data_IF_052820437286
#
_entry.id   IF_052820437286
#
_cell.length_a   1.000
_cell.length_b   1.000
_cell.length_c   1.000
_cell.angle_alpha   90.00
_cell.angle_beta   90.00
_cell.angle_gamma   90.00
#
_symmetry.space_group_name_H-M   'P 1'
#
loop_
_entity.id
_entity.type
_entity.pdbx_description
1 polymer ?
#
# COMPACT_ATOMS: atom_id res chain seq x y z
N UNK A 1 19.92 7.43 16.93
CA UNK A 1 20.16 6.42 15.68
C UNK A 1 18.31 6.50 15.22
N UNK A 2 17.31 7.12 15.47
CA UNK A 2 16.00 7.54 14.56
C UNK A 2 16.39 8.49 13.77
N UNK A 3 17.82 9.26 14.35
CA UNK A 3 17.93 10.48 12.95
C UNK A 3 18.86 10.26 11.77
N UNK A 4 19.93 9.28 12.51
CA UNK A 4 20.93 8.80 11.60
C UNK A 4 20.60 7.90 10.22
N UNK A 5 20.91 8.35 9.31
CA UNK A 5 21.24 6.30 8.39
C UNK A 5 21.38 5.19 8.85
N UNK A 6 20.74 4.39 8.41
CA UNK A 6 21.40 3.19 9.15
C UNK A 6 22.87 2.53 8.65
N UNK A 7 23.62 3.07 7.68
CA UNK A 7 24.89 3.22 7.26
C UNK A 7 25.93 3.80 7.96
N UNK A 8 25.61 4.44 8.83
CA UNK A 8 26.53 5.71 9.95
C UNK A 8 26.06 5.44 11.16
N UNK A 9 24.60 4.81 11.76
CA UNK A 9 24.44 4.00 12.73
C UNK A 9 25.16 2.73 13.65
N UNK A 10 25.67 3.20 15.11
CA UNK A 10 26.43 2.51 15.13
C UNK A 10 25.32 1.40 16.08
N UNK A 11 25.82 -0.06 16.11
CA UNK A 11 25.04 -1.30 16.27
C UNK A 11 25.60 -1.54 17.76
N UNK A 12 24.91 -0.71 18.62
CA UNK A 12 24.79 -1.13 20.16
C UNK A 12 23.37 -1.21 20.97
N UNK A 13 24.04 -1.74 22.05
CA UNK A 13 22.79 -2.60 22.80
C UNK A 13 21.57 -1.48 23.33
N UNK A 14 21.99 0.31 23.34
CA UNK A 14 20.70 0.79 23.63
C UNK A 14 20.07 1.04 22.51
N UNK A 15 19.84 0.82 21.75
CA UNK A 15 19.05 0.61 20.42
C UNK A 15 17.11 0.44 20.99
N UNK A 16 17.63 -0.55 21.96
CA UNK A 16 16.42 -0.82 22.74
C UNK A 16 15.96 -0.55 24.26
N UNK A 17 15.05 0.21 24.38
CA UNK A 17 14.42 0.74 25.86
C UNK A 17 14.69 -0.14 26.90
N UNK A 18 13.75 -0.99 26.53
CA UNK A 18 13.88 -2.83 27.42
C UNK A 18 14.72 -3.92 27.26
N UNK A 19 14.85 -4.34 27.94
CA UNK A 19 15.36 -5.74 27.93
C UNK A 19 14.80 -6.80 27.29
N UNK A 20 15.71 -7.52 25.82
CA UNK A 20 15.24 -8.49 24.99
C UNK A 20 15.63 -9.61 25.43
N UNK A 21 14.50 -10.45 26.18
CA UNK A 21 14.25 -11.80 26.41
C UNK A 21 14.61 -12.66 25.28
N UNK A 22 14.95 -13.62 24.94
CA UNK A 22 15.17 -14.41 23.78
C UNK A 22 14.40 -15.47 24.16
N UNK A 23 13.08 -15.54 23.58
CA UNK A 23 11.95 -16.56 23.12
C UNK A 23 11.44 -16.61 21.99
N UNK A 24 11.99 -16.15 21.06
CA UNK A 24 11.94 -16.25 19.37
C UNK A 24 13.08 -16.66 18.99
N UNK A 25 12.48 -17.31 17.56
CA UNK A 25 13.30 -17.96 16.29
C UNK A 25 13.19 -16.85 15.09
N UNK A 26 12.40 -15.97 15.05
CA UNK A 26 12.39 -15.26 13.80
C UNK A 26 11.94 -13.97 14.27
N UNK A 27 12.61 -13.01 13.75
CA UNK A 27 12.85 -11.16 13.49
C UNK A 27 12.03 -11.06 12.18
N UNK A 28 10.83 -10.19 12.32
CA UNK A 28 10.37 -9.68 11.20
C UNK A 28 10.91 -8.29 12.01
N UNK A 29 11.45 -7.06 10.61
CA UNK A 29 11.78 -5.73 10.61
C UNK A 29 10.66 -5.21 9.42
N UNK A 30 10.80 -3.94 9.63
CA UNK A 30 10.26 -3.21 8.44
C UNK A 30 10.82 -1.56 8.53
N UNK A 31 10.79 -1.38 7.57
CA UNK A 31 11.07 0.11 7.17
C UNK A 31 12.73 0.55 8.02
N UNK A 32 13.01 2.15 7.69
CA UNK A 32 14.18 2.79 7.99
C UNK A 32 14.81 2.53 9.20
N UNK A 33 13.62 2.63 10.43
CA UNK A 33 14.06 2.40 12.09
C UNK A 33 14.38 1.25 12.66
N UNK A 34 13.51 0.14 11.59
CA UNK A 34 13.78 -0.82 12.65
C UNK A 34 15.30 -1.62 11.86
N UNK A 35 15.87 -1.27 10.89
CA UNK A 35 17.39 -2.08 10.85
C UNK A 35 18.05 -1.86 11.59
N UNK A 36 18.63 -1.17 12.46
CA UNK A 36 19.21 -1.54 13.04
C UNK A 36 19.51 -2.37 14.69
N UNK A 37 18.16 -2.11 15.05
CA UNK A 37 17.57 -2.73 15.71
C UNK A 37 17.76 -4.44 15.36
N UNK A 38 17.25 -4.79 13.73
CA UNK A 38 17.54 -6.33 13.77
C UNK A 38 18.70 -6.81 13.70
N UNK A 39 19.27 -5.54 13.09
CA UNK A 39 20.94 -6.06 13.08
C UNK A 39 21.76 -6.26 14.17
N UNK A 40 21.34 -5.58 15.21
CA UNK A 40 21.77 -5.66 16.55
C UNK A 40 21.13 -7.52 17.15
N UNK A 41 19.95 -7.72 17.11
CA UNK A 41 19.20 -9.06 17.20
C UNK A 41 20.13 -10.32 16.64
N UNK A 42 20.06 -9.82 15.30
CA UNK A 42 21.13 -11.21 14.59
C UNK A 42 22.30 -11.53 14.72
N UNK A 43 22.87 -10.35 15.42
CA UNK A 43 24.38 -10.26 15.76
C UNK A 43 24.53 -11.10 17.23
N UNK A 44 24.07 -10.44 17.84
CA UNK A 44 23.74 -11.03 19.59
C UNK A 44 23.33 -12.18 19.60
N UNK A 45 21.95 -12.92 18.60
CA UNK A 45 21.62 -14.31 18.48
C UNK A 45 21.87 -15.20 17.53
N UNK A 46 23.40 -14.69 16.50
CA UNK A 46 23.69 -15.40 15.44
C UNK A 46 22.34 -16.43 14.73
N UNK A 47 22.96 -17.20 14.72
CA UNK A 47 21.89 -18.43 14.22
C UNK A 47 21.13 -19.78 15.04
N UNK A 48 20.99 -18.69 16.21
CA UNK A 48 19.56 -18.49 17.00
C UNK A 48 18.44 -18.13 16.48
N UNK A 49 18.48 -17.28 15.67
CA UNK A 49 17.39 -16.34 15.01
C UNK A 49 16.95 -16.20 13.52
N UNK A 50 16.13 -16.31 12.82
CA UNK A 50 16.24 -15.82 11.31
C UNK A 50 15.77 -14.35 11.42
N UNK A 51 16.38 -13.57 10.47
CA UNK A 51 15.98 -12.29 10.66
C UNK A 51 15.61 -11.88 9.08
N UNK A 52 14.00 -11.07 8.89
CA UNK A 52 13.58 -10.79 7.71
C UNK A 52 13.52 -9.67 8.11
N UNK A 53 13.63 -8.33 6.69
CA UNK A 53 13.60 -7.37 6.42
C UNK A 53 12.92 -6.72 5.48
N UNK A 54 11.59 -5.97 5.36
CA UNK A 54 10.74 -5.33 4.79
C UNK A 54 11.33 -3.95 4.26
N UNK A 55 11.04 -3.78 3.26
CA UNK A 55 11.83 -2.66 2.34
C UNK A 55 13.57 -2.58 1.87
N UNK A 56 14.20 -2.10 1.33
CA UNK A 56 15.06 -1.96 0.86
C UNK A 56 16.09 -1.43 2.39
N UNK A 57 17.12 -1.97 2.93
CA UNK A 57 17.31 -1.65 4.26
C UNK A 57 18.60 -0.35 3.97
N UNK A 58 18.70 -0.08 3.21
CA UNK A 58 20.05 0.83 2.80
C UNK A 58 21.57 0.57 3.57
N UNK A 59 21.46 -0.94 3.58
CA UNK A 59 23.26 -1.24 4.52
C UNK A 59 23.18 -2.28 3.21
N UNK A 60 24.21 -2.84 4.39
CA UNK A 60 25.01 -4.16 3.75
C UNK A 60 23.54 -5.65 3.78
N UNK A 61 23.57 -6.18 2.93
CA UNK A 61 22.12 -7.40 2.86
C UNK A 61 23.01 -8.23 3.83
N UNK A 62 23.82 -8.68 3.50
CA UNK A 62 24.40 -9.85 3.95
C UNK A 62 24.00 -9.79 5.91
N UNK A 63 23.56 -8.77 6.53
CA UNK A 63 22.82 -8.64 7.65
C UNK A 63 21.58 -8.98 7.92
N UNK A 64 20.94 -9.61 7.02
CA UNK A 64 19.63 -10.07 7.01
C UNK A 64 19.80 -11.41 6.15
N UNK A 65 18.96 -12.25 6.96
CA UNK A 65 18.75 -14.21 6.02
C UNK A 65 17.78 -13.76 4.94
N UNK A 66 16.97 -13.06 4.88
CA UNK A 66 15.86 -12.61 3.69
C UNK A 66 15.27 -11.10 3.92
N UNK A 67 15.39 -10.69 2.55
CA UNK A 67 15.01 -9.02 2.59
C UNK A 67 13.68 -9.16 1.13
N UNK A 68 12.73 -8.30 1.67
CA UNK A 68 11.56 -8.06 1.05
C UNK A 68 11.93 -7.06 0.76
N UNK A 69 11.63 -6.77 -0.90
CA UNK A 69 11.64 -5.20 -1.35
C UNK A 69 10.87 -5.39 -2.63
N UNK A 70 10.04 -4.16 -2.74
CA UNK A 70 9.10 -3.97 -3.81
C UNK A 70 10.20 -4.62 -4.90
N UNK A 71 9.57 -4.88 -6.21
CA UNK A 71 10.31 -5.10 -7.64
C UNK A 71 10.52 -3.51 -8.30
N UNK A 72 10.03 -2.59 -8.27
CA UNK A 72 9.86 -1.27 -8.33
C UNK A 72 11.28 -0.74 -7.92
N UNK A 73 12.23 -0.82 -6.55
CA UNK A 73 13.16 -0.42 -5.79
C UNK A 73 14.23 -0.97 -6.51
N UNK A 74 13.94 -2.09 -7.30
CA UNK A 74 15.41 -2.36 -8.09
C UNK A 74 16.42 -3.06 -7.11
N UNK A 75 16.34 -3.53 -6.20
CA UNK A 75 17.39 -4.04 -5.39
C UNK A 75 17.52 -5.71 -5.37
N UNK A 76 18.89 -5.88 -5.70
CA UNK A 76 19.53 -7.48 -5.68
C UNK A 76 20.31 -7.49 -4.86
N UNK A 77 19.90 -9.34 -4.93
CA UNK A 77 20.88 -9.88 -4.10
C UNK A 77 20.54 -11.12 -3.75
N UNK A 78 21.27 -12.24 -3.64
CA UNK A 78 21.12 -13.98 -2.87
C UNK A 78 19.91 -13.94 -2.27
N UNK A 79 19.78 -13.15 -0.92
CA UNK A 79 18.64 -13.41 -0.33
C UNK A 79 17.41 -12.13 -0.27
N UNK A 80 17.71 -11.61 -1.50
CA UNK A 80 16.10 -10.89 -1.60
C UNK A 80 15.23 -11.44 -2.57
N UNK A 81 13.95 -11.26 -1.95
CA UNK A 81 12.33 -11.38 -2.18
C UNK A 81 12.00 -10.93 -2.86
N UNK A 82 11.91 -10.40 -4.53
CA UNK A 82 10.74 -9.57 -4.68
C UNK A 82 9.62 -9.77 -4.83
N UNK A 83 9.00 -8.30 -4.37
CA UNK A 83 7.34 -8.24 -4.51
C UNK A 83 7.07 -7.59 -5.81
N UNK A 84 5.64 -7.67 -6.48
CA UNK A 84 5.29 -7.04 -7.33
C UNK A 84 5.04 -5.56 -6.83
N UNK A 85 4.53 -5.62 -5.90
CA UNK A 85 4.10 -4.15 -5.08
C UNK A 85 4.29 -4.22 -3.19
N UNK A 86 3.43 -3.12 -2.64
CA UNK A 86 3.72 -3.42 -1.59
C UNK A 86 3.31 -4.47 -0.37
N UNK A 87 4.35 -4.83 0.31
CA UNK A 87 3.49 -6.12 1.16
C UNK A 87 2.88 -4.86 2.08
N UNK A 88 1.33 -5.80 2.52
CA UNK A 88 0.64 -5.28 3.12
C UNK A 88 -0.26 -6.16 3.91
N UNK A 89 -1.00 -5.86 4.82
CA UNK A 89 -1.71 -6.75 6.00
C UNK A 89 -3.48 -7.31 5.23
N UNK A 90 -3.93 -6.29 4.39
CA UNK A 90 -5.01 -6.57 3.90
C UNK A 90 -5.20 -8.26 3.48
N UNK A 91 -6.57 -9.18 3.66
CA UNK A 91 -6.86 -9.99 3.22
C UNK A 91 -7.92 -10.12 2.68
N UNK A 92 -8.49 -11.24 1.83
CA UNK A 92 -9.78 -11.41 0.83
C UNK A 92 -10.64 -11.79 2.19
N UNK A 93 -10.31 -12.47 3.35
CA UNK A 93 -10.89 -12.21 4.37
C UNK A 93 -11.86 -11.14 5.12
N UNK A 94 -10.82 -10.41 5.46
CA UNK A 94 -10.82 -9.29 5.92
C UNK A 94 -12.10 -8.45 5.05
N UNK A 95 -11.70 -8.27 3.35
CA UNK A 95 -12.38 -7.52 3.28
C UNK A 95 -13.81 -8.33 3.06
N UNK A 96 -14.26 -9.54 2.80
CA UNK A 96 -15.19 -9.98 3.11
C UNK A 96 -16.63 -9.62 4.43
N UNK A 97 -15.49 -9.72 5.54
CA UNK A 97 -15.74 -9.73 6.99
C UNK A 97 -16.36 -8.49 7.23
N UNK A 98 -15.62 -7.05 6.49
CA UNK A 98 -16.34 -5.77 6.53
C UNK A 98 -17.21 -5.50 5.61
N UNK A 99 -17.73 -6.19 3.93
CA UNK A 99 -18.50 -5.82 3.26
C UNK A 99 -19.94 -5.04 4.17
N UNK A 100 -20.48 -5.40 4.86
CA UNK A 100 -21.80 -5.40 5.44
C UNK A 100 -21.67 -3.70 5.82
N UNK A 101 -20.34 -2.74 6.30
CA UNK A 101 -20.39 -1.82 6.95
C UNK A 101 -20.40 -0.62 6.38
N UNK A 102 -20.81 -0.69 4.97
CA UNK A 102 -21.30 0.44 4.12
C UNK A 102 -22.39 -0.41 3.46
N UNK A 103 -22.59 -1.57 3.55
CA UNK A 103 -23.72 -2.02 2.43
C UNK A 103 -25.66 -1.33 2.83
N UNK A 104 -25.95 -0.67 3.94
CA UNK A 104 -26.99 -0.50 4.30
C UNK A 104 -26.70 1.20 3.62
N UNK A 105 -25.95 1.65 3.71
CA UNK A 105 -25.60 3.00 2.63
C UNK A 105 -25.81 3.23 1.34
N UNK A 106 -25.62 2.43 0.98
CA UNK A 106 -25.56 2.28 -0.64
C UNK A 106 -26.90 2.05 -1.36
N UNK A 107 -26.68 2.29 -2.47
CA UNK A 107 -28.13 2.14 -3.06
C UNK A 107 -27.46 0.72 -3.92
N UNK A 108 -28.71 -0.41 -4.05
CA UNK A 108 -28.15 -1.29 -4.65
C UNK A 108 -28.52 -1.42 -6.20
N UNK A 109 -29.20 -0.34 -6.71
CA UNK A 109 -29.45 -0.18 -8.30
C UNK A 109 -28.39 0.34 -8.77
N UNK A 110 -27.72 0.62 -8.11
CA UNK A 110 -26.12 1.41 -8.88
C UNK A 110 -24.74 0.65 -8.96
N UNK A 111 -23.91 0.98 -9.29
CA UNK A 111 -22.78 0.34 -9.49
C UNK A 111 -21.78 1.19 -8.59
N UNK A 112 -20.56 0.76 -7.50
CA UNK A 112 -20.31 1.08 -6.73
C UNK A 112 -18.78 1.23 -7.24
N UNK A 113 -18.00 3.15 -6.99
CA UNK A 113 -17.04 3.53 -7.38
C UNK A 113 -16.77 3.66 -5.98
N UNK A 114 -15.09 3.15 -5.76
CA UNK A 114 -14.35 3.19 -4.56
C UNK A 114 -13.81 4.26 -5.03
N UNK A 115 -13.46 5.55 -4.27
CA UNK A 115 -12.33 6.47 -4.91
C UNK A 115 -11.98 6.87 -3.23
N UNK A 116 -10.32 6.04 -3.70
CA UNK A 116 -9.29 6.78 -2.62
C UNK A 116 -8.88 7.57 -2.75
N UNK A 117 -8.39 8.84 -2.15
CA UNK A 117 -7.57 10.22 -1.79
C UNK A 117 -6.65 9.82 -0.83
N UNK A 118 -5.51 10.18 -1.38
CA UNK A 118 -3.81 10.27 -0.86
C UNK A 118 -4.35 11.48 0.14
N UNK A 119 -2.58 11.46 -0.44
CA UNK A 119 -2.30 13.61 0.34
C UNK A 119 -1.00 13.63 0.37
N UNK A 120 -0.74 14.98 0.08
CA UNK A 120 0.60 15.46 -0.30
C UNK A 120 1.86 14.41 0.37
N UNK A 121 3.12 14.81 -0.68
CA UNK A 121 4.21 14.09 -0.14
C UNK A 121 5.41 14.99 -0.31
N UNK A 122 6.38 14.17 -0.53
CA UNK A 122 7.67 14.63 -1.28
C UNK A 122 8.02 14.74 -2.95
N UNK A 123 7.01 14.24 -2.97
CA UNK A 123 6.93 13.76 -4.87
C UNK A 123 5.77 14.75 -5.46
N UNK A 124 4.68 14.36 -4.84
CA UNK A 124 3.74 14.46 -5.05
C UNK A 124 2.67 15.82 -4.30
N UNK A 125 1.91 17.16 -4.84
CA UNK A 125 1.37 18.30 -4.50
C UNK A 125 -0.47 17.72 -4.76
N UNK A 126 -1.20 18.51 -3.92
CA UNK A 126 -2.74 18.38 -3.95
C UNK A 126 -3.35 20.07 -4.58
N UNK A 127 -2.98 20.33 -5.95
CA UNK A 127 -3.66 21.45 -6.12
C UNK A 127 -5.19 21.07 -6.17
N UNK A 128 -5.62 22.37 -5.54
CA UNK A 128 -7.35 22.65 -5.78
C UNK A 128 -7.70 22.58 -7.08
N UNK A 129 -7.19 22.79 -8.08
CA UNK A 129 -7.78 23.10 -9.28
C UNK A 129 -7.57 21.76 -10.43
N UNK A 130 -6.94 20.83 -10.07
CA UNK A 130 -5.85 19.25 -10.44
C UNK A 130 -7.38 18.44 -9.64
N UNK A 131 -7.66 18.84 -8.20
CA UNK A 131 -9.11 18.04 -7.79
C UNK A 131 -10.04 18.28 -8.44
N UNK A 132 -10.23 19.39 -8.69
CA UNK A 132 -11.53 19.85 -9.54
C UNK A 132 -11.76 18.92 -10.73
N UNK A 133 -10.25 19.20 -11.36
CA UNK A 133 -10.57 18.06 -12.41
C UNK A 133 -10.99 16.62 -12.13
N UNK A 134 -10.15 15.98 -11.51
CA UNK A 134 -10.44 14.73 -10.79
C UNK A 134 -11.65 14.43 -10.32
N UNK A 135 -12.28 15.84 -9.81
CA UNK A 135 -13.77 15.05 -9.44
C UNK A 135 -14.62 15.12 -10.68
N UNK A 136 -14.26 16.16 -11.45
CA UNK A 136 -15.67 16.30 -12.89
C UNK A 136 -14.90 15.62 -13.41
N UNK A 137 -14.10 14.56 -13.55
CA UNK A 137 -13.43 12.76 -14.10
C UNK A 137 -14.74 12.54 -13.38
N UNK A 138 -14.25 12.20 -12.11
CA UNK A 138 -15.28 11.30 -11.22
C UNK A 138 -16.86 11.15 -11.92
N UNK A 139 -17.23 12.71 -12.10
CA UNK A 139 -18.54 12.43 -11.88
C UNK A 139 -18.91 12.52 -13.30
N UNK A 140 -18.09 12.69 -14.63
CA UNK A 140 -18.61 12.42 -15.92
C UNK A 140 -18.61 10.99 -16.54
N UNK A 141 -17.38 10.22 -15.83
CA UNK A 141 -17.19 8.92 -16.63
C UNK A 141 -17.98 7.80 -15.15
N UNK A 142 -18.00 8.43 -13.87
CA UNK A 142 -18.93 7.25 -13.40
C UNK A 142 -20.31 7.52 -12.69
N UNK A 143 -20.48 8.97 -12.19
CA UNK A 143 -21.66 9.18 -11.14
C UNK A 143 -22.51 9.46 -12.35
N UNK A 144 -22.31 9.67 -13.54
CA UNK A 144 -23.55 10.31 -14.41
C UNK A 144 -23.88 9.01 -15.31
N UNK A 145 -22.88 7.85 -15.27
CA UNK A 145 -23.03 6.16 -15.75
C UNK A 145 -23.29 5.34 -14.90
N UNK A 146 -24.08 5.58 -14.00
CA UNK A 146 -24.77 5.02 -12.71
C UNK A 146 -24.26 3.92 -11.80
N UNK A 147 -23.25 5.14 -11.39
CA UNK A 147 -22.23 4.73 -10.43
C UNK A 147 -22.60 5.49 -9.49
N UNK A 148 -22.83 5.09 -8.01
CA UNK A 148 -22.35 5.61 -6.74
C UNK A 148 -21.37 5.61 -6.27
N UNK A 149 -20.96 7.28 -5.59
CA UNK A 149 -19.20 6.94 -5.00
C UNK A 149 -19.18 6.99 -3.68
N UNK A 150 -18.52 5.94 -3.29
CA UNK A 150 -17.78 5.96 -1.47
C UNK A 150 -16.20 6.74 -1.95
N UNK A 151 -16.06 7.63 -1.40
CA UNK A 151 -15.28 8.91 -1.21
C UNK A 151 -14.33 8.33 0.00
N UNK A 152 -13.09 8.16 -0.11
CA UNK A 152 -12.39 7.44 1.10
C UNK A 152 -11.12 8.26 1.16
N UNK A 153 -10.86 9.17 2.57
CA UNK A 153 -9.90 9.93 2.60
C UNK A 153 -8.50 8.73 3.38
N UNK A 154 -6.82 8.39 3.15
CA UNK A 154 -5.81 8.21 3.84
C UNK A 154 -5.71 9.46 4.74
N UNK A 155 -4.41 8.70 5.92
CA UNK A 155 -3.62 9.40 6.69
C UNK A 155 -3.42 10.96 6.17
N UNK A 156 -3.38 10.64 4.96
CA UNK A 156 -2.19 12.32 4.43
C UNK A 156 -3.08 13.02 4.27
N UNK A 157 -4.63 12.47 3.56
CA UNK A 157 -5.28 13.55 3.42
C UNK A 157 -5.80 15.18 3.87
N UNK A 158 -5.52 15.88 3.46
CA UNK A 158 -6.20 17.24 4.08
C UNK A 158 -7.55 17.23 4.12
N UNK A 159 -7.59 17.75 5.16
CA UNK A 159 -9.12 18.22 6.17
C UNK A 159 -9.89 19.22 4.88
N UNK A 160 -9.33 19.90 4.50
CA UNK A 160 -10.04 20.82 3.27
C UNK A 160 -10.58 20.21 2.15
N UNK A 161 -9.65 18.73 1.65
CA UNK A 161 -9.83 18.35 0.38
C UNK A 161 -11.16 17.50 0.75
N UNK A 162 -11.23 16.67 1.76
CA UNK A 162 -12.90 16.21 2.32
C UNK A 162 -13.60 17.37 2.15
N UNK A 163 -13.64 18.23 2.65
CA UNK A 163 -14.93 19.77 2.80
C UNK A 163 -14.83 19.68 1.47
N UNK A 164 -14.14 20.05 0.66
CA UNK A 164 -13.71 20.06 -0.98
C UNK A 164 -15.18 19.19 -1.76
N UNK A 165 -14.41 17.67 -1.33
CA UNK A 165 -15.76 16.81 -1.68
C UNK A 165 -17.14 16.91 -1.12
N UNK A 166 -17.30 16.77 -0.03
CA UNK A 166 -18.78 17.49 0.52
C UNK A 166 -18.95 18.63 0.22
N UNK A 167 -18.73 19.65 -0.20
CA UNK A 167 -19.87 20.81 -1.37
C UNK A 167 -19.28 19.95 -2.96
N UNK A 168 -18.92 19.53 -3.39
CA UNK A 168 -19.09 19.22 -4.77
C UNK A 168 -19.69 17.99 -4.93
N UNK A 169 -20.26 16.93 -4.28
CA UNK A 169 -20.68 15.60 -4.51
C UNK A 169 -22.10 15.92 -3.90
N UNK A 170 -23.17 15.08 -4.51
CA UNK A 170 -24.56 15.23 -3.84
C UNK A 170 -24.69 14.16 -2.71
N UNK A 171 -25.49 14.52 -2.15
CA UNK A 171 -25.84 13.62 -0.82
C UNK A 171 -26.28 12.02 -1.22
N UNK A 172 -26.44 11.75 -2.67
CA UNK A 172 -26.36 10.62 -2.73
C UNK A 172 -24.74 9.93 -2.86
N UNK A 173 -23.96 10.51 -2.57
CA UNK A 173 -22.59 9.83 -2.25
C UNK A 173 -22.35 9.66 -0.91
N UNK A 174 -21.14 8.74 -0.84
CA UNK A 174 -21.06 8.21 0.38
C UNK A 174 -19.82 8.47 0.47
N UNK A 175 -19.63 9.92 1.53
CA UNK A 175 -18.15 10.59 1.93
C UNK A 175 -17.85 10.29 3.33
N UNK A 176 -16.26 9.00 3.44
CA UNK A 176 -16.24 9.46 4.51
C UNK A 176 -15.65 10.48 5.54
N UNK A 177 -15.73 11.45 6.42
CA UNK A 177 -15.18 12.20 6.80
C UNK A 177 -13.92 12.04 7.24
N UNK A 178 -13.55 10.94 8.14
CA UNK A 178 -12.27 10.61 8.76
C UNK A 178 -11.61 9.09 8.12
N UNK A 179 -10.36 9.30 8.28
CA UNK A 179 -9.86 7.64 8.22
C UNK A 179 -10.18 6.67 8.96
N UNK A 180 -11.48 5.41 8.14
CA UNK A 180 -12.28 4.65 8.75
C UNK A 180 -11.91 3.65 8.21
N UNK A 181 -10.90 2.64 8.65
CA UNK A 181 -10.38 1.31 8.58
C UNK A 181 -12.11 0.48 8.00
N UNK A 182 -12.60 0.08 8.29
CA UNK A 182 -13.98 -0.60 8.23
C UNK A 182 -14.24 -0.03 6.73
N UNK A 183 -14.87 1.22 6.48
CA UNK A 183 -15.32 1.58 5.90
C UNK A 183 -14.24 1.55 4.61
N UNK A 184 -13.08 1.56 4.19
CA UNK A 184 -12.55 1.20 3.64
C UNK A 184 -12.19 -0.25 3.20
N UNK A 185 -11.99 -0.93 3.81
CA UNK A 185 -12.58 -2.16 3.38
C UNK A 185 -13.70 -2.68 2.98
N UNK A 186 -15.09 -2.40 3.35
CA UNK A 186 -16.11 -2.37 2.55
C UNK A 186 -16.00 -1.63 1.08
N UNK A 187 -15.62 -0.92 0.94
CA UNK A 187 -15.71 -0.21 -0.24
C UNK A 187 -14.53 -0.94 -0.55
N UNK A 188 -13.77 -1.20 -0.91
CA UNK A 188 -12.87 -2.27 -1.87
C UNK A 188 -13.85 -3.24 -2.05
N UNK A 189 -14.70 -3.84 -0.84
CA UNK A 189 -15.58 -5.09 -1.51
C UNK A 189 -16.32 -4.89 -2.03
N UNK A 190 -17.31 -3.95 -1.76
CA UNK A 190 -18.54 -3.35 -2.65
C UNK A 190 -17.97 -2.93 -4.04
N UNK A 191 -17.23 -1.76 -4.44
CA UNK A 191 -16.69 -1.60 -5.50
C UNK A 191 -16.37 -2.34 -6.97
N UNK A 192 -17.21 -1.60 -7.95
CA UNK A 192 -17.09 -2.08 -9.52
C UNK A 192 -15.83 -1.88 -9.91
N UNK A 193 -15.32 -0.78 -9.54
CA UNK A 193 -14.05 0.03 -10.27
C UNK A 193 -14.13 0.93 -8.98
N UNK A 194 -12.36 0.97 -8.89
CA UNK A 194 -11.68 1.72 -7.97
C UNK A 194 -11.05 2.49 -8.45
N UNK A 195 -10.92 3.83 -8.04
CA UNK A 195 -10.15 5.09 -8.56
C UNK A 195 -8.79 5.38 -7.22
N UNK A 196 -7.87 5.67 -7.46
CA UNK A 196 -7.25 6.18 -6.56
C UNK A 196 -5.85 6.68 -6.79
N UNK A 197 -5.56 7.81 -5.87
CA UNK A 197 -4.56 9.05 -6.15
C UNK A 197 -3.25 8.41 -6.54
N UNK A 198 -2.14 8.49 -7.53
CA UNK A 198 -1.09 8.22 -7.66
C UNK A 198 -0.29 8.29 -6.31
N UNK A 199 0.14 9.15 -5.81
CA UNK A 199 0.86 9.28 -4.45
C UNK A 199 1.43 8.40 -3.63
N UNK A 200 0.65 7.20 -3.87
CA UNK A 200 0.65 6.00 -2.93
C UNK A 200 0.78 4.35 -3.58
N UNK A 201 1.45 3.90 -3.45
CA UNK A 201 1.63 2.40 -4.04
C UNK A 201 1.52 1.64 -3.26
N UNK A 202 1.28 2.07 -1.83
CA UNK A 202 0.25 0.70 -1.39
C UNK A 202 -0.80 1.19 -1.15
N UNK A 203 -1.86 1.80 -1.23
CA UNK A 203 -3.11 1.95 -1.55
C UNK A 203 -3.35 1.12 -2.83
N UNK A 204 -2.50 1.52 -3.91
CA UNK A 204 -2.40 1.05 -4.97
C UNK A 204 -2.37 -0.68 -4.76
N UNK A 205 -1.53 -0.71 -4.41
CA UNK A 205 -1.22 -2.71 -3.94
C UNK A 205 -2.42 -2.87 -3.00
N UNK A 206 -2.61 -2.34 -1.93
CA UNK A 206 -3.82 -2.39 -1.79
C UNK A 206 -5.15 -3.16 -2.12
N UNK A 207 -5.22 -2.19 -3.21
CA UNK A 207 -6.64 -2.28 -3.81
C UNK A 207 -6.45 -3.63 -5.14
N UNK A 208 -5.45 -3.60 -5.10
CA UNK A 208 -4.81 -5.18 -6.25
C UNK A 208 -5.15 -6.30 -5.91
N UNK A 209 -5.47 -6.39 -4.33
CA UNK A 209 -6.06 -7.68 -3.94
C UNK A 209 -7.49 -7.96 -4.37
N UNK A 210 -8.25 -7.08 -4.87
CA UNK A 210 -9.83 -7.20 -5.19
C UNK A 210 -9.74 -7.57 -6.66
N UNK A 211 -8.62 -7.80 -7.22
CA UNK A 211 -9.03 -8.35 -8.70
C UNK A 211 -10.02 -7.07 -9.80
N UNK A 212 -10.47 -6.00 -9.36
CA UNK A 212 -11.08 -5.24 -9.66
C UNK A 212 -10.64 -4.08 -10.45
N UNK A 213 -10.89 -4.03 -11.60
CA UNK A 213 -10.55 -2.18 -12.29
C UNK A 213 -10.08 -1.34 -11.76
N UNK A 214 -9.08 -0.95 -11.47
CA UNK A 214 -7.90 0.29 -10.68
C UNK A 214 -7.67 1.43 -12.14
N UNK A 215 -8.40 2.50 -11.83
CA UNK A 215 -7.73 3.62 -12.16
C UNK A 215 -6.88 4.61 -11.32
N UNK A 216 -5.70 5.51 -12.00
CA UNK A 216 -4.96 6.23 -11.40
C UNK A 216 -5.52 7.60 -11.49
N UNK A 217 -5.87 8.29 -10.51
CA UNK A 217 -6.04 9.86 -10.31
C UNK A 217 -4.43 10.35 -10.08
N UNK A 218 -3.97 11.17 -11.62
CA UNK A 218 -2.97 11.64 -11.83
C UNK A 218 -2.94 12.79 -10.48
N UNK A 219 -1.83 13.23 -9.88
CA UNK A 219 -1.58 14.57 -8.79
C UNK A 219 -0.24 14.93 -9.36
N UNK A 220 -0.15 16.37 -9.64
CA UNK A 220 1.09 17.37 -9.69
C UNK A 220 2.03 17.03 -9.00
N UNK A 221 3.09 16.51 -10.02
CA UNK A 221 4.68 16.45 -9.32
C UNK A 221 5.50 17.32 -9.12
N UNK A 222 5.95 17.41 -7.44
CA UNK A 222 7.01 17.73 -7.44
C UNK A 222 8.15 17.62 -7.92
N UNK A 223 8.64 16.36 -8.20
CA UNK A 223 10.12 15.68 -7.97
C UNK A 223 9.80 14.58 -8.91
N UNK A 224 10.52 14.14 -10.20
CA UNK A 224 10.50 12.90 -10.58
C UNK A 224 10.83 12.06 -9.87
N UNK A 225 10.60 10.73 -9.65
CA UNK A 225 11.13 9.40 -8.88
C UNK A 225 10.96 8.21 -9.66
N UNK A 226 11.74 7.96 -10.24
CA UNK A 226 12.10 6.52 -11.02
C UNK A 226 11.44 5.33 -10.38
N UNK A 227 11.17 5.65 -8.83
CA UNK A 227 10.76 4.30 -8.51
C UNK A 227 8.70 4.19 -8.51
N UNK A 228 8.85 5.42 -8.64
CA UNK A 228 7.18 5.50 -9.00
C UNK A 228 7.28 5.27 -10.59
N UNK A 229 7.83 5.65 -11.30
CA UNK A 229 7.77 5.23 -12.65
C UNK A 229 7.88 4.01 -12.75
N UNK A 230 8.68 3.05 -12.49
CA UNK A 230 9.24 1.91 -12.65
C UNK A 230 7.77 0.55 -11.70
N UNK A 231 7.12 1.37 -10.69
CA UNK A 231 5.92 0.87 -10.14
C UNK A 231 4.59 1.07 -11.02
N UNK A 232 4.65 2.33 -11.58
CA UNK A 232 3.33 2.44 -12.48
C UNK A 232 3.35 1.51 -13.54
N UNK A 233 4.65 1.29 -14.48
CA UNK A 233 5.09 1.00 -15.27
C UNK A 233 5.01 -1.07 -15.39
N UNK A 234 5.38 -1.34 -14.26
CA UNK A 234 5.10 -2.41 -13.76
C UNK A 234 3.94 -3.03 -13.85
N UNK A 235 3.10 -1.90 -13.19
CA UNK A 235 1.28 -2.18 -12.95
C UNK A 235 0.35 -2.45 -14.19
N UNK A 236 0.65 -1.06 -14.97
CA UNK A 236 0.21 -1.29 -16.15
C UNK A 236 0.40 -2.55 -17.35
N UNK A 237 1.73 -2.97 -16.92
CA UNK A 237 2.09 -3.95 -17.68
C UNK A 237 1.47 -4.92 -17.12
N UNK A 238 0.97 -5.48 -16.08
CA UNK A 238 0.21 -6.50 -15.12
C UNK A 238 -1.15 -6.21 -15.64
N UNK A 239 -1.58 -5.07 -16.12
CA UNK A 239 -3.05 -4.86 -16.38
C UNK A 239 -3.80 -4.80 -15.42
N UNK A 240 -3.12 -3.91 -13.96
CA UNK A 240 -4.03 -4.11 -13.30
C UNK A 240 -4.38 -2.23 -12.97
N UNK A 241 -4.01 -1.60 -13.37
CA UNK A 241 -4.27 0.31 -13.57
C UNK A 241 -4.27 0.17 -14.78
N UNK A 242 -5.52 1.50 -15.02
CA UNK A 242 -4.81 2.64 -16.32
C UNK A 242 -5.42 3.49 -15.67
N UNK A 243 -5.07 4.52 -16.69
CA UNK A 243 -4.94 6.21 -16.27
C UNK A 243 -6.54 6.53 -15.79
N UNK A 244 -6.85 7.02 -15.43
CA UNK A 244 -8.13 7.93 -15.26
C UNK A 244 -9.19 8.70 -16.46
N UNK A 245 -7.95 9.28 -17.10
CA UNK A 245 -8.38 9.85 -18.38
C UNK A 245 -8.97 8.79 -19.70
N UNK A 246 -9.03 7.75 -19.40
CA UNK A 246 -9.33 7.05 -20.24
C UNK A 246 -10.70 6.57 -19.75
N UNK A 247 -11.56 6.39 -20.94
CA UNK A 247 -12.88 5.65 -20.59
C UNK A 247 -12.85 4.76 -19.72
N UNK A 248 -14.53 4.24 -19.36
CA UNK A 248 -14.86 3.29 -18.42
C UNK A 248 -14.78 1.78 -19.10
N UNK A 249 -13.85 1.28 -18.65
CA UNK A 249 -13.94 -0.29 -19.27
C UNK A 249 -14.13 -1.21 -17.89
N UNK A 250 -14.77 -2.24 -18.18
CA UNK A 250 -14.03 -3.69 -17.60
C UNK A 250 -13.31 -4.19 -18.22
N UNK A 251 -12.26 -4.52 -17.24
CA UNK A 251 -10.72 -5.89 -17.31
C UNK A 251 -10.62 -6.56 -16.58
N UNK A 252 -10.15 -7.58 -16.15
CA UNK A 252 -9.86 -8.71 -15.28
C UNK A 252 -8.22 -8.79 -15.63
N UNK A 253 -8.30 -8.78 -14.08
CA UNK A 253 -6.35 -9.21 -14.04
C UNK A 253 -6.11 -10.40 -13.00
N UNK A 254 -4.60 -10.97 -12.46
CA UNK A 254 -4.70 -12.11 -11.68
C UNK A 254 -4.49 -10.61 -10.09
N UNK A 255 -5.38 -11.10 -9.83
CA UNK A 255 -5.31 -10.85 -8.06
C UNK A 255 -3.94 -10.90 -7.44
N UNK A 256 -3.72 -9.48 -7.02
CA UNK A 256 -1.95 -9.33 -6.49
C UNK A 256 -1.93 -9.87 -5.04
N UNK A 257 -1.80 -10.96 -4.31
CA UNK A 257 -1.93 -11.72 -3.07
C UNK A 257 -0.29 -11.54 -2.48
N UNK A 258 0.59 -10.65 -2.76
CA UNK A 258 1.80 -10.92 -3.02
C UNK A 258 2.68 -11.09 -1.35
N UNK A 259 1.44 -10.95 -0.07
CA UNK A 259 1.17 -11.34 1.33
C UNK A 259 1.78 -12.65 1.11
N UNK A 260 0.76 -13.25 0.92
CA UNK A 260 0.40 -14.79 0.81
C UNK A 260 1.57 -15.41 0.38
N UNK A 261 1.84 -14.87 -0.88
CA UNK A 261 2.60 -15.26 -1.70
C UNK A 261 4.16 -15.48 -1.14
N UNK A 262 4.51 -14.44 -0.77
CA UNK A 262 5.66 -14.10 0.17
C UNK A 262 6.34 -15.08 1.35
N UNK A 263 5.05 -15.07 2.21
CA UNK A 263 4.92 -15.87 3.13
C UNK A 263 5.10 -17.49 3.13
N UNK A 264 4.57 -18.20 2.19
CA UNK A 264 4.70 -19.56 1.89
C UNK A 264 5.88 -19.54 1.37
N UNK A 265 6.89 -18.88 0.39
CA UNK A 265 7.80 -19.01 -0.22
C UNK A 265 8.81 -18.86 1.07
N UNK A 266 8.74 -18.07 1.87
CA UNK A 266 9.60 -17.83 2.87
C UNK A 266 9.63 -19.17 4.12
N UNK A 267 8.28 -19.37 3.97
CA UNK A 267 8.10 -20.80 5.36
C UNK A 267 9.06 -22.01 4.81
N UNK A 268 8.49 -22.16 3.32
CA UNK A 268 9.38 -23.56 2.74
C UNK A 268 10.83 -23.17 3.05
N UNK A 269 11.43 -22.13 3.04
CA UNK A 269 12.79 -22.22 2.82
C UNK A 269 13.25 -22.07 4.58
N UNK A 270 12.58 -21.47 5.28
CA UNK A 270 12.43 -21.28 6.86
C UNK A 270 12.62 -22.82 7.04
N UNK A 271 11.69 -23.90 6.84
CA UNK A 271 11.53 -25.56 6.78
C UNK A 271 12.83 -25.92 6.74
N UNK A 272 13.51 -25.55 5.82
CA UNK A 272 14.80 -26.49 5.07
C UNK A 272 15.84 -25.85 5.37
N UNK A 273 15.90 -24.43 6.40
CA UNK A 273 17.04 -23.97 7.43
C UNK A 273 17.26 -24.86 8.90
N UNK A 274 18.55 -25.42 8.70
CA UNK A 274 18.84 -25.94 9.99
C UNK A 274 19.31 -24.41 10.83
N UNK A 275 18.41 -24.25 11.71
CA UNK A 275 18.65 -23.80 13.05
C UNK A 275 19.27 -24.11 14.21
N UNK A 276 20.53 -24.87 13.62
CA UNK A 276 21.28 -25.27 14.48
C UNK A 276 22.10 -24.59 15.87
#
# INVERSE_FOLDING_TARGET
WKIFPPKITPIKKFVFKNKINHDFNIVISCGRKSVIPSIYLKNKFKNKIINIHIQDPKVSLENFDFIIAPEHDELKGKNVILSKGSIHYLTLNELNENENYLKMKIDNQKKILAFIIGGPNKYYSYDEKILDEVFIKIKNNFINNGYQAIIIPSMRTPKNIIKKAESYFDENQIIIPNVDKKAYLSALKLAKHIVVTCDSTSMISEAAITGKPIYVAQMPTIKNNQRFKNFFNLFESLNIIKNLDTSVENWDYKKLDETNRISGYIKDKINNYDIS
#
